data_IF_798701177656
#
_entry.id   IF_798701177656
#
_cell.length_a   1.000
_cell.length_b   1.000
_cell.length_c   1.000
_cell.angle_alpha   90.00
_cell.angle_beta   90.00
_cell.angle_gamma   90.00
#
_symmetry.space_group_name_H-M   'P 1'
#
loop_
_entity.id
_entity.type
_entity.pdbx_description
1 polymer ?
#
# COMPACT_ATOMS: atom_id res chain seq x y z
N UNK A 1 -2.31 23.38 -0.62
CA UNK A 1 -2.17 23.29 -0.59
C UNK A 1 -2.03 22.47 -1.00
N UNK A 2 -1.84 22.01 -0.79
CA UNK A 2 -1.83 21.24 -0.65
C UNK A 2 -1.32 21.37 -0.60
N UNK A 3 -0.94 21.41 -0.60
CA UNK A 3 -0.49 20.99 -1.20
C UNK A 3 -0.76 20.26 -0.10
N UNK A 4 -0.37 21.27 -0.07
CA UNK A 4 -0.50 20.32 0.95
C UNK A 4 -0.49 18.78 0.41
N UNK A 5 0.65 18.48 0.30
CA UNK A 5 1.14 17.33 0.28
C UNK A 5 0.80 16.59 0.84
N UNK A 6 -0.55 15.76 0.93
CA UNK A 6 -0.88 14.73 1.48
C UNK A 6 -0.26 13.26 1.54
N UNK A 7 0.56 12.99 0.60
CA UNK A 7 1.38 11.47 0.94
C UNK A 7 2.50 11.77 1.47
N UNK A 8 3.09 10.74 2.11
CA UNK A 8 4.23 10.93 2.49
C UNK A 8 4.82 9.73 1.95
N UNK A 9 6.44 9.58 1.97
CA UNK A 9 7.38 9.09 1.45
C UNK A 9 7.29 8.50 2.39
N UNK A 10 8.15 7.09 2.11
CA UNK A 10 8.13 6.05 3.16
C UNK A 10 9.02 4.87 2.51
N UNK A 11 10.25 4.74 3.19
CA UNK A 11 10.69 3.31 2.41
C UNK A 11 10.88 2.31 2.78
N UNK A 12 9.75 1.06 2.43
CA UNK A 12 9.91 -0.16 2.94
C UNK A 12 11.14 -1.07 2.81
N UNK A 13 11.18 -2.01 3.86
CA UNK A 13 12.31 -3.29 3.84
C UNK A 13 11.30 -4.12 3.61
N UNK A 14 11.76 -5.02 3.10
CA UNK A 14 11.18 -6.47 2.94
C UNK A 14 11.84 -7.16 2.18
N UNK A 15 12.20 -8.72 2.52
CA UNK A 15 12.67 -9.39 2.08
C UNK A 15 12.47 -9.92 -0.02
N UNK A 16 13.28 -10.15 -0.13
CA UNK A 16 13.44 -10.31 -1.90
C UNK A 16 12.38 -11.47 -2.30
N UNK A 17 11.92 -12.26 -1.04
CA UNK A 17 11.05 -13.37 -1.54
C UNK A 17 9.39 -13.02 -1.23
N UNK A 18 9.23 -11.78 -0.23
CA UNK A 18 8.09 -11.29 -0.15
C UNK A 18 7.86 -10.23 -1.39
N UNK A 19 8.51 -9.30 -1.59
CA UNK A 19 8.51 -9.01 -2.48
C UNK A 19 8.10 -9.34 -4.00
N UNK A 20 8.60 -10.62 -3.82
CA UNK A 20 8.53 -11.10 -5.49
C UNK A 20 7.25 -12.05 -5.38
N UNK A 21 6.83 -12.08 -4.39
CA UNK A 21 5.05 -12.35 -3.83
C UNK A 21 4.39 -11.15 -4.47
N UNK A 22 4.54 -10.45 -4.41
CA UNK A 22 3.84 -9.01 -4.27
C UNK A 22 3.70 -8.81 -5.74
N UNK A 23 5.04 -8.50 -6.17
CA UNK A 23 5.03 -8.17 -7.76
C UNK A 23 4.18 -8.78 -8.17
N UNK A 24 4.14 -10.07 -8.66
CA UNK A 24 3.41 -11.26 -9.12
C UNK A 24 1.96 -10.93 -8.68
N UNK A 25 1.45 -10.76 -7.65
CA UNK A 25 -0.18 -10.59 -6.68
C UNK A 25 -0.62 -9.55 -7.80
N UNK A 26 0.24 -8.16 -7.37
CA UNK A 26 -0.07 -6.77 -8.30
C UNK A 26 0.09 -7.16 -9.88
N UNK A 27 0.73 -7.89 -10.26
CA UNK A 27 0.56 -8.13 -12.02
C UNK A 27 -0.69 -8.60 -12.26
N UNK A 28 -0.94 -9.86 -11.40
CA UNK A 28 -2.12 -10.60 -11.55
C UNK A 28 -3.38 -9.65 -11.31
N UNK A 29 -3.14 -8.72 -10.56
CA UNK A 29 -4.35 -7.79 -10.64
C UNK A 29 -4.11 -6.25 -11.49
N UNK A 30 -3.81 -6.33 -12.21
CA UNK A 30 -3.34 -5.14 -12.71
C UNK A 30 -3.13 -3.82 -12.06
N UNK A 31 -1.98 -4.21 -11.17
CA UNK A 31 -1.99 -2.93 -10.41
C UNK A 31 -0.19 -2.89 -10.24
N UNK A 32 0.03 -1.88 -10.15
CA UNK A 32 1.41 -1.29 -9.72
C UNK A 32 1.91 -2.03 -8.56
N UNK A 33 3.48 -2.48 -8.22
CA UNK A 33 3.53 -2.82 -6.91
C UNK A 33 3.40 -1.79 -5.79
N UNK A 34 3.44 -0.51 -6.29
CA UNK A 34 2.61 0.81 -5.29
C UNK A 34 1.09 0.74 -4.98
N UNK A 35 0.61 0.29 -6.14
CA UNK A 35 -0.68 0.69 -5.46
C UNK A 35 -1.35 -0.55 -4.80
N UNK A 36 -0.15 -1.91 -4.97
CA UNK A 36 -0.65 -3.13 -4.62
C UNK A 36 -0.04 -3.18 -2.62
N UNK A 37 0.77 -2.37 -2.82
CA UNK A 37 0.92 -2.15 -1.35
C UNK A 37 0.34 -1.67 -0.43
N UNK A 38 -0.11 -0.07 -1.39
CA UNK A 38 -1.05 0.63 -0.62
C UNK A 38 -2.51 0.17 -0.51
N UNK A 39 -3.15 -1.09 -1.43
CA UNK A 39 -4.01 -1.35 -1.46
C UNK A 39 -4.04 -2.83 0.20
N UNK A 40 -2.88 -3.21 0.43
CA UNK A 40 -2.77 -4.32 1.31
C UNK A 40 -2.49 -3.44 2.39
N UNK A 41 -2.61 -1.98 2.74
CA UNK A 41 -2.53 -1.18 3.77
C UNK A 41 -3.51 -0.99 4.00
N UNK A 42 -4.47 -0.58 2.96
CA UNK A 42 -5.62 -0.16 3.46
C UNK A 42 -6.67 -1.41 3.59
N UNK A 43 -6.58 -2.47 3.43
CA UNK A 43 -7.34 -3.95 3.91
C UNK A 43 -6.81 -3.88 5.36
N UNK A 44 -5.72 -4.21 5.49
CA UNK A 44 -5.52 -4.63 6.61
C UNK A 44 -5.89 -3.62 7.80
N UNK A 45 -5.53 -2.46 7.65
CA UNK A 45 -6.31 -0.74 8.49
C UNK A 45 -8.02 -1.35 8.52
N UNK A 46 -8.69 -1.60 7.53
CA UNK A 46 -10.07 -1.79 7.61
C UNK A 46 -9.99 -3.28 8.64
N UNK A 47 -9.55 -4.09 8.14
CA UNK A 47 -9.78 -5.25 9.22
C UNK A 47 -9.61 -5.07 10.81
N UNK A 48 -8.70 -4.25 11.05
CA UNK A 48 -8.55 -4.16 12.04
C UNK A 48 -9.30 -2.76 13.02
N UNK A 49 -10.34 -2.07 11.85
CA UNK A 49 -10.89 -1.33 12.30
C UNK A 49 -10.06 0.16 12.90
N UNK A 50 -8.88 0.27 11.84
CA UNK A 50 -7.64 1.62 12.06
C UNK A 50 -7.81 2.45 10.95
N UNK A 51 -8.86 2.16 9.94
CA UNK A 51 -9.21 3.20 8.98
C UNK A 51 -8.76 4.54 9.48
N UNK A 52 -8.38 5.22 8.96
CA UNK A 52 -8.03 6.99 9.19
C UNK A 52 -9.33 7.77 9.23
N UNK A 53 -9.95 8.55 9.82
CA UNK A 53 -11.49 9.33 9.62
C UNK A 53 -11.43 10.31 8.51
N UNK A 54 -11.45 9.82 7.67
CA UNK A 54 -11.72 11.37 6.80
C UNK A 54 -13.30 11.60 6.39
N UNK A 55 -12.77 13.14 6.44
CA UNK A 55 -13.94 13.47 6.51
C UNK A 55 -13.81 15.04 5.26
#
# INVERSE_FOLDING_TARGET
MQGENKNKNFVLRIDTDTMDAIEKWASDEFRSVNGQIAYLLDQALKKNSRLPNKK
#
